data_IF_338520816583
#
_entry.id   IF_338520816583
#
_cell.length_a   1.000
_cell.length_b   1.000
_cell.length_c   1.000
_cell.angle_alpha   90.00
_cell.angle_beta   90.00
_cell.angle_gamma   90.00
#
_symmetry.space_group_name_H-M   'P 1'
#
loop_
_entity.id
_entity.type
_entity.pdbx_description
1 polymer ?
#
# COMPACT_ATOMS: atom_id res chain seq x y z
N UNK A 1 2.90 -9.10 8.70
CA UNK A 1 3.77 -10.24 9.39
C UNK A 1 4.08 -9.44 10.73
N UNK A 2 4.56 -10.69 11.78
CA UNK A 2 5.32 -10.03 12.58
C UNK A 2 6.51 -8.80 12.52
N UNK A 3 6.94 -9.04 12.03
CA UNK A 3 8.31 -7.50 11.64
C UNK A 3 7.48 -6.45 11.33
N UNK A 4 6.01 -6.30 10.90
CA UNK A 4 5.39 -5.33 10.05
C UNK A 4 4.80 -4.78 11.40
N UNK A 5 4.37 -5.69 12.19
CA UNK A 5 3.88 -5.35 13.77
C UNK A 5 4.84 -4.42 14.79
N UNK A 6 6.04 -5.08 14.58
CA UNK A 6 7.09 -4.96 15.60
C UNK A 6 7.78 -3.37 15.05
N UNK A 7 7.22 -2.96 13.59
CA UNK A 7 7.79 -1.76 13.30
C UNK A 7 6.87 -1.00 13.54
N UNK A 8 5.74 -1.47 13.30
CA UNK A 8 4.32 -0.26 14.35
C UNK A 8 4.42 0.27 15.31
N UNK A 9 4.83 -0.75 16.32
CA UNK A 9 4.68 -0.42 17.40
C UNK A 9 6.36 0.40 18.53
N UNK A 10 7.25 0.04 17.14
CA UNK A 10 8.24 1.11 17.52
C UNK A 10 8.00 2.56 16.88
N UNK A 11 6.81 2.78 15.96
CA UNK A 11 6.83 3.83 15.18
C UNK A 11 5.76 4.57 16.19
N UNK A 12 4.84 3.76 16.90
CA UNK A 12 3.98 4.33 17.75
C UNK A 12 4.64 4.87 19.03
N UNK A 13 5.38 3.76 19.47
CA UNK A 13 6.59 4.75 21.02
C UNK A 13 7.13 6.12 20.22
N UNK A 14 7.40 6.47 19.23
CA UNK A 14 8.48 7.37 19.14
C UNK A 14 7.34 8.48 18.32
N UNK A 15 6.16 8.08 18.37
CA UNK A 15 5.23 8.93 17.79
C UNK A 15 5.76 9.31 16.46
N UNK A 16 5.92 8.17 15.37
CA UNK A 16 6.05 8.32 14.36
C UNK A 16 4.94 8.37 13.50
N UNK A 17 4.50 8.92 12.34
CA UNK A 17 3.49 8.62 11.85
C UNK A 17 3.49 7.41 10.74
N UNK A 18 2.33 6.45 10.45
CA UNK A 18 3.09 5.65 9.51
C UNK A 18 1.81 5.41 8.64
N UNK A 19 1.69 5.24 7.41
CA UNK A 19 0.56 5.19 6.55
C UNK A 19 0.57 3.34 5.90
N UNK A 20 -0.77 2.85 5.97
CA UNK A 20 -1.38 1.52 5.70
C UNK A 20 -1.54 1.87 4.50
N UNK A 21 -0.99 1.00 3.49
CA UNK A 21 -1.77 0.53 2.35
C UNK A 21 -1.48 -0.71 1.90
N UNK A 22 -3.04 -1.42 2.72
CA UNK A 22 -2.59 -3.47 2.54
C UNK A 22 -2.55 -3.78 1.07
N UNK A 23 -3.36 -3.68 -0.11
CA UNK A 23 -3.21 -3.28 -1.36
C UNK A 23 -1.33 -3.17 -1.61
N UNK A 24 -1.04 -1.91 -1.73
CA UNK A 24 0.02 -1.77 -2.21
C UNK A 24 1.19 -2.51 -1.64
N UNK A 25 0.92 -2.78 -0.88
CA UNK A 25 1.76 -3.89 0.14
C UNK A 25 1.72 -4.78 -0.52
N UNK A 26 0.98 -5.26 -0.57
CA UNK A 26 0.59 -7.18 -1.14
C UNK A 26 1.22 -6.82 -2.59
N UNK A 27 0.75 -5.97 -3.80
CA UNK A 27 1.22 -5.66 -4.95
C UNK A 27 2.53 -6.13 -5.33
N UNK A 28 3.37 -5.48 -3.95
CA UNK A 28 4.46 -5.08 -3.89
C UNK A 28 5.37 -6.75 -3.59
N UNK A 29 4.79 -6.97 -2.28
CA UNK A 29 5.47 -8.19 -1.62
C UNK A 29 5.89 -9.24 -2.90
N UNK A 30 4.27 -9.66 -3.91
CA UNK A 30 4.48 -10.79 -4.53
C UNK A 30 4.76 -10.34 -5.68
N UNK A 31 5.78 -9.22 -6.75
CA UNK A 31 6.07 -8.89 -7.96
C UNK A 31 7.15 -8.35 -7.66
N UNK A 32 8.06 -8.07 -6.50
CA UNK A 32 9.11 -7.43 -6.26
C UNK A 32 10.01 -8.04 -5.14
N UNK A 33 11.38 -8.37 -5.09
CA UNK A 33 12.44 -8.78 -3.83
C UNK A 33 12.66 -7.48 -3.71
N UNK A 34 13.17 -7.57 -2.73
CA UNK A 34 14.61 -6.52 -1.99
C UNK A 34 15.63 -6.38 -3.03
N UNK A 35 15.82 -5.39 -3.36
CA UNK A 35 16.77 -4.82 -4.19
C UNK A 35 16.37 -4.85 -5.98
N UNK A 36 15.54 -5.41 -6.00
CA UNK A 36 14.56 -5.44 -7.55
C UNK A 36 13.80 -3.82 -7.66
N UNK A 37 13.92 -3.80 -8.93
CA UNK A 37 12.84 -2.57 -9.42
C UNK A 37 11.11 -3.03 -9.25
N UNK A 38 10.57 -2.56 -8.72
CA UNK A 38 8.56 -2.74 -8.83
C UNK A 38 7.87 -2.59 -10.14
N UNK A 39 7.41 -3.11 -10.58
CA UNK A 39 6.50 -3.16 -11.45
C UNK A 39 5.94 -1.43 -11.71
N UNK A 40 6.31 -0.95 -13.25
CA UNK A 40 6.12 0.32 -13.57
C UNK A 40 4.68 0.51 -13.55
N UNK A 41 3.77 -0.53 -12.99
CA UNK A 41 2.32 0.06 -13.01
C UNK A 41 1.67 0.32 -11.68
N UNK A 42 3.11 0.50 -10.54
CA UNK A 42 2.85 0.70 -9.77
C UNK A 42 3.44 2.07 -9.28
N UNK A 43 4.17 2.82 -10.00
CA UNK A 43 4.72 3.44 -10.14
C UNK A 43 3.90 4.77 -9.11
N UNK A 44 2.67 4.93 -10.19
CA UNK A 44 1.97 6.24 -9.80
C UNK A 44 1.47 5.79 -8.16
N UNK A 45 0.71 4.98 -7.85
CA UNK A 45 0.74 4.71 -6.90
C UNK A 45 1.92 5.22 -5.49
N UNK A 46 2.57 4.52 -6.02
CA UNK A 46 4.13 4.98 -4.84
C UNK A 46 4.32 6.39 -5.10
N UNK A 47 4.41 7.06 -6.43
CA UNK A 47 4.79 8.39 -6.41
C UNK A 47 3.80 9.36 -5.73
N UNK A 48 2.46 8.74 -5.05
CA UNK A 48 1.78 9.56 -4.86
C UNK A 48 2.01 9.78 -3.11
N UNK A 49 2.23 8.54 -2.60
CA UNK A 49 2.78 8.67 -1.09
C UNK A 49 4.20 9.04 -0.90
N UNK A 50 4.62 8.71 -1.82
CA UNK A 50 6.18 9.64 -1.65
C UNK A 50 6.12 11.34 -1.59
N UNK A 51 4.74 11.70 -2.83
CA UNK A 51 4.94 13.44 -2.84
C UNK A 51 4.02 13.83 -1.01
N UNK A 52 3.58 12.80 -1.08
CA UNK A 52 2.66 13.31 0.75
C UNK A 52 3.63 12.89 1.86
N UNK A 53 4.39 12.22 1.68
CA UNK A 53 5.65 12.30 2.79
C UNK A 53 6.42 13.57 2.42
N UNK A 54 6.79 14.11 1.09
CA UNK A 54 7.55 14.79 1.30
C UNK A 54 6.96 16.45 2.23
N UNK A 55 5.14 16.57 1.92
CA UNK A 55 4.89 17.20 2.94
C UNK A 55 4.24 17.35 3.76
N UNK A 56 4.39 16.16 4.53
CA UNK A 56 4.17 15.26 6.03
C UNK A 56 3.46 17.09 7.22
N UNK A 57 4.64 17.70 6.95
CA UNK A 57 5.15 18.39 8.03
C UNK A 57 3.47 19.31 8.36
N UNK A 58 2.99 19.61 6.76
CA UNK A 58 2.01 20.53 6.31
C UNK A 58 0.79 19.86 6.58
N UNK A 59 0.68 18.56 6.38
CA UNK A 59 -0.51 17.76 6.43
C UNK A 59 -0.21 17.25 8.09
N UNK A 60 0.14 17.18 8.74
CA UNK A 60 0.22 17.02 9.80
C UNK A 60 -0.92 18.04 10.46
N UNK A 61 -0.21 19.61 10.17
CA UNK A 61 -0.60 20.30 10.88
C UNK A 61 -2.05 20.54 10.30
N UNK A 62 -2.56 19.86 9.45
CA UNK A 62 -4.13 20.48 8.51
C UNK A 62 -4.57 19.29 8.68
N UNK A 63 -4.42 18.15 9.92
CA UNK A 63 -5.28 16.96 10.35
C UNK A 63 -4.67 16.19 9.02
N UNK A 64 -4.24 14.94 9.88
CA UNK A 64 -3.29 13.93 8.79
C UNK A 64 -4.78 13.52 8.31
N UNK A 65 -4.31 12.98 6.97
CA UNK A 65 -5.31 12.30 6.16
C UNK A 65 -4.27 11.46 4.98
N UNK A 66 -4.23 9.99 4.84
CA UNK A 66 -3.47 9.37 3.95
C UNK A 66 -4.29 9.90 3.27
N UNK A 67 -3.16 9.78 1.50
CA UNK A 67 -4.18 10.12 0.36
C UNK A 67 -4.32 8.46 0.01
N UNK A 68 -5.41 8.64 -0.98
CA UNK A 68 -6.00 7.34 -1.47
C UNK A 68 -4.88 6.79 -3.01
N UNK A 69 -4.74 5.41 -2.38
CA UNK A 69 -3.98 5.12 -4.14
C UNK A 69 -4.93 4.41 -4.52
N UNK A 70 -4.65 3.76 -5.64
CA UNK A 70 -5.21 3.12 -6.92
C UNK A 70 -4.09 1.76 -6.85
N UNK A 71 -4.45 0.61 -6.62
CA UNK A 71 -3.57 -0.44 -7.71
C UNK A 71 -4.47 -1.15 -8.58
N UNK A 72 -3.44 -1.11 -9.79
CA UNK A 72 -4.35 -2.33 -10.51
C UNK A 72 -4.45 -3.33 -10.23
N UNK A 73 -5.80 -3.64 -11.32
CA UNK A 73 -6.53 -4.86 -10.97
C UNK A 73 -5.56 -6.29 -11.55
N UNK A 74 -4.74 -6.13 -11.83
CA UNK A 74 -3.74 -7.00 -12.29
C UNK A 74 -2.67 -7.42 -11.29
N UNK A 75 -2.39 -6.46 -10.35
CA UNK A 75 -1.76 -6.54 -9.27
C UNK A 75 -2.73 -6.52 -7.69
N UNK A 76 -3.62 -6.52 -7.94
CA UNK A 76 -4.74 -6.75 -6.95
C UNK A 76 -4.35 -8.33 -5.97
N UNK A 77 -3.63 -8.42 -4.95
CA UNK A 77 -3.55 -9.93 -4.59
C UNK A 77 -4.35 -10.12 -3.21
N UNK A 78 -4.90 -11.07 -2.63
CA UNK A 78 -4.90 -11.06 -1.14
C UNK A 78 -4.05 -11.67 -0.56
N UNK A 79 -4.50 -11.84 0.77
CA UNK A 79 -3.47 -12.39 1.91
C UNK A 79 -2.30 -13.49 0.94
N UNK A 80 -3.09 -14.67 0.53
CA UNK A 80 -2.14 -15.78 0.00
C UNK A 80 -1.70 -15.57 -1.38
N UNK A 81 -1.73 -14.70 -1.91
CA UNK A 81 -0.77 -14.03 -2.64
C UNK A 81 -1.85 -14.84 -4.27
N UNK A 82 -3.22 -15.04 -4.09
CA UNK A 82 -3.82 -15.07 -5.32
C UNK A 82 -4.40 -13.34 -5.76
N UNK A 83 -4.92 -13.32 -7.13
CA UNK A 83 -5.39 -12.30 -7.59
C UNK A 83 -7.25 -12.03 -7.08
N UNK A 84 -6.96 -11.33 -6.91
CA UNK A 84 -8.14 -10.92 -5.15
C UNK A 84 -9.68 -10.25 -6.13
N UNK A 85 -9.26 -10.27 -7.42
CA UNK A 85 -10.32 -9.78 -8.54
C UNK A 85 -11.31 -10.83 -8.75
N UNK A 86 -12.54 -10.75 -8.05
CA UNK A 86 -12.74 -11.26 -9.06
C UNK A 86 -14.51 -11.01 -9.50
N UNK A 87 -13.73 -10.72 -9.33
CA UNK A 87 -14.75 -10.47 -9.35
C UNK A 87 -15.66 -10.56 -9.93
N UNK A 88 -15.62 -10.69 -9.54
CA UNK A 88 -16.27 -10.71 -9.92
C UNK A 88 -16.49 -10.71 -9.94
N UNK A 89 -16.37 -10.82 -10.12
CA UNK A 89 -16.54 -11.05 -10.05
C UNK A 89 -16.90 -10.83 -9.68
N UNK A 90 -16.86 -11.20 -9.75
CA UNK A 90 -16.91 -11.35 -9.62
C UNK A 90 -17.67 -10.65 -9.63
N UNK A 91 -17.63 -11.08 -9.67
CA UNK A 91 -18.05 -10.90 -9.71
C UNK A 91 -18.77 -11.31 -9.66
N UNK A 92 -18.68 -11.00 -10.21
CA UNK A 92 -19.45 -11.15 -10.13
C UNK A 92 -19.98 -10.85 -10.76
N UNK A 93 -19.67 -11.12 -10.78
CA UNK A 93 -19.85 -11.80 -11.31
C UNK A 93 -20.48 -11.62 -11.51
N UNK A 94 -20.59 -12.02 -11.42
CA UNK A 94 -21.39 -12.25 -11.63
C UNK A 94 -21.60 -11.92 -11.65
N UNK A 95 -21.41 -12.73 -12.00
CA UNK A 95 -21.83 -12.44 -12.01
C UNK A 95 -22.71 -12.39 -11.75
#
# INVERSE_FOLDING_TARGET
>A
GETAQSIKALAREHSIPTLEYPQLARAIYYTSRAGQTIPSDLFIAVATILAFVFHLDKAMAEGFTQPQVTVPESKCFDENGALATAPYAGSGRKP
#
